data_IF_729748688472
#
_entry.id   IF_729748688472
#
_cell.length_a   1.000
_cell.length_b   1.000
_cell.length_c   1.000
_cell.angle_alpha   90.00
_cell.angle_beta   90.00
_cell.angle_gamma   90.00
#
_symmetry.space_group_name_H-M   'P 1'
#
loop_
_entity.id
_entity.type
_entity.pdbx_description
1 polymer ?
#
# COMPACT_ATOMS: atom_id res chain seq x y z
N UNK A 1 -17.56 2.52 -2.85
CA UNK A 1 -17.11 2.36 -1.32
C UNK A 1 -16.56 0.83 -1.02
N UNK A 2 -15.49 0.59 0.31
CA UNK A 2 -14.83 -0.30 0.18
C UNK A 2 -15.17 -1.38 1.32
N UNK A 3 -15.23 -2.63 0.49
CA UNK A 3 -16.06 -4.12 0.57
C UNK A 3 -15.12 -4.82 1.79
N UNK A 4 -15.81 -5.52 2.55
CA UNK A 4 -14.79 -6.68 3.76
C UNK A 4 -15.49 -7.89 4.22
N UNK A 5 -14.62 -8.66 4.06
CA UNK A 5 -15.23 -9.94 4.19
C UNK A 5 -15.20 -9.97 5.67
N UNK A 6 -16.18 -11.22 6.55
CA UNK A 6 -15.54 -11.60 8.35
C UNK A 6 -15.23 -13.20 8.06
N UNK A 7 -14.45 -13.78 8.10
CA UNK A 7 -14.17 -15.28 8.35
C UNK A 7 -13.31 -15.64 9.58
N UNK A 8 -13.67 -16.82 10.08
CA UNK A 8 -13.01 -17.83 10.75
C UNK A 8 -12.14 -18.50 10.60
N UNK A 9 -10.75 -17.91 11.60
CA UNK A 9 -9.36 -18.88 11.01
C UNK A 9 -9.49 -19.79 11.57
N UNK A 10 -8.91 -21.04 10.51
CA UNK A 10 -8.88 -22.69 10.62
C UNK A 10 -7.32 -22.60 11.46
N UNK A 11 -6.79 -22.00 10.68
CA UNK A 11 -5.12 -22.38 11.72
C UNK A 11 -5.25 -23.07 13.05
N UNK A 12 -4.30 -24.16 13.40
CA UNK A 12 -4.20 -24.95 14.27
C UNK A 12 -2.58 -24.08 15.17
N UNK A 13 -2.93 -22.53 15.13
CA UNK A 13 -2.25 -22.05 16.58
C UNK A 13 -2.94 -21.07 17.43
N UNK A 14 -2.47 -20.27 17.93
CA UNK A 14 -3.08 -19.25 18.75
C UNK A 14 -4.49 -17.82 18.50
N UNK A 15 -4.24 -18.45 17.35
CA UNK A 15 -5.77 -17.64 16.36
C UNK A 15 -6.83 -18.36 15.93
N UNK A 16 -6.54 -20.17 15.82
CA UNK A 16 -7.60 -20.91 16.09
C UNK A 16 -9.38 -20.60 16.38
N UNK A 17 -9.99 -20.46 15.50
CA UNK A 17 -11.69 -20.37 15.91
C UNK A 17 -11.61 -19.06 15.82
N UNK A 18 -10.79 -17.96 15.97
CA UNK A 18 -10.72 -16.34 16.09
C UNK A 18 -11.19 -16.01 14.77
N UNK A 19 -12.48 -15.00 14.80
CA UNK A 19 -13.02 -14.09 13.75
C UNK A 19 -12.36 -12.88 13.44
N UNK A 20 -11.88 -13.01 11.84
CA UNK A 20 -11.57 -12.04 11.06
C UNK A 20 -11.83 -11.11 10.17
N UNK A 21 -11.67 -9.65 9.85
CA UNK A 21 -11.95 -9.20 8.74
C UNK A 21 -11.12 -8.78 7.71
N UNK A 22 -11.17 -9.34 6.42
CA UNK A 22 -10.52 -8.94 5.68
C UNK A 22 -11.19 -7.77 4.21
N UNK A 23 -10.06 -6.84 3.91
CA UNK A 23 -10.68 -6.13 2.72
C UNK A 23 -10.92 -7.04 1.55
N UNK A 24 -11.89 -6.64 0.58
CA UNK A 24 -12.26 -7.15 -0.76
C UNK A 24 -11.38 -6.19 -1.92
N UNK A 25 -10.59 -6.34 -2.53
CA UNK A 25 -10.52 -5.87 -3.97
C UNK A 25 -11.18 -6.12 -4.88
N UNK A 26 -11.88 -5.32 -5.78
CA UNK A 26 -12.57 -5.52 -6.84
C UNK A 26 -11.63 -5.62 -8.01
N UNK A 27 -10.66 -5.21 -7.94
CA UNK A 27 -9.58 -4.66 -9.66
C UNK A 27 -8.21 -4.46 -8.65
N UNK A 28 -7.50 -4.79 -10.00
CA UNK A 28 -6.21 -3.76 -9.44
C UNK A 28 -5.85 -3.49 -10.77
N UNK A 29 -5.67 -2.29 -11.13
CA UNK A 29 -5.32 -1.03 -11.79
C UNK A 29 -3.76 -1.06 -12.44
N UNK A 30 -3.11 -1.12 -13.33
CA UNK A 30 -1.77 -1.17 -13.51
C UNK A 30 -1.78 0.43 -14.10
N UNK A 31 -0.82 0.54 -15.22
CA UNK A 31 -0.42 2.00 -15.42
C UNK A 31 -1.11 2.07 -16.56
N UNK A 32 -1.55 1.13 -17.64
CA UNK A 32 -2.56 1.13 -18.56
C UNK A 32 -4.23 2.26 -18.19
N UNK A 33 -4.47 0.64 -17.03
CA UNK A 33 -6.14 1.36 -16.62
C UNK A 33 -5.56 2.74 -15.72
N UNK A 34 -4.80 3.56 -15.50
CA UNK A 34 -4.50 4.60 -14.40
C UNK A 34 -4.13 5.52 -15.52
N UNK A 35 -3.25 5.67 -16.86
CA UNK A 35 -3.14 6.31 -17.49
C UNK A 35 -4.63 6.39 -18.04
N UNK A 36 -5.43 5.23 -18.49
CA UNK A 36 -6.99 5.69 -18.92
C UNK A 36 -7.83 6.26 -18.58
N UNK A 37 -8.13 6.49 -16.94
CA UNK A 37 -8.36 6.90 -15.95
C UNK A 37 -8.17 8.35 -15.63
N UNK A 38 -6.59 8.35 -16.11
CA UNK A 38 -6.37 10.11 -16.31
C UNK A 38 -6.84 10.59 -17.46
N UNK A 39 -7.32 9.78 -18.33
CA UNK A 39 -7.53 10.61 -19.29
C UNK A 39 -9.15 11.07 -19.61
N UNK A 40 -9.61 10.16 -18.99
CA UNK A 40 -10.89 10.50 -18.43
C UNK A 40 -11.38 11.33 -17.82
N UNK A 41 -10.39 12.15 -16.81
CA UNK A 41 -10.80 13.44 -16.13
C UNK A 41 -9.95 14.52 -17.08
N UNK A 42 -10.39 14.45 -18.04
CA UNK A 42 -9.90 15.47 -18.94
C UNK A 42 -8.64 15.94 -19.27
N UNK A 43 -7.95 15.40 -18.94
CA UNK A 43 -6.31 15.17 -18.97
C UNK A 43 -6.09 16.06 -20.43
N UNK A 44 -5.38 16.87 -21.05
CA UNK A 44 -5.22 16.88 -22.39
C UNK A 44 -4.32 16.06 -22.92
N UNK A 45 -4.04 14.96 -22.45
CA UNK A 45 -3.19 14.37 -22.81
C UNK A 45 -3.30 12.99 -23.34
N UNK A 46 -3.12 12.49 -24.77
CA UNK A 46 -3.43 10.91 -25.39
C UNK A 46 -3.14 10.07 -24.21
N UNK A 47 -3.54 9.04 -23.90
CA UNK A 47 -3.23 7.94 -23.01
C UNK A 47 -2.07 7.29 -23.07
N UNK A 48 -1.37 7.44 -24.33
CA UNK A 48 0.42 6.99 -24.48
C UNK A 48 1.38 8.14 -23.87
N UNK A 49 0.56 9.49 -23.79
CA UNK A 49 1.61 10.26 -23.36
C UNK A 49 1.75 9.94 -21.76
N UNK A 50 -0.01 10.22 -21.75
CA UNK A 50 0.17 9.64 -19.94
C UNK A 50 1.12 8.28 -19.22
N UNK A 51 0.88 7.28 -20.27
CA UNK A 51 1.67 6.34 -19.78
C UNK A 51 3.03 6.31 -19.98
N UNK A 52 3.80 6.98 -20.41
CA UNK A 52 5.09 7.49 -21.04
C UNK A 52 5.48 8.16 -19.57
N UNK A 53 4.79 9.16 -19.20
CA UNK A 53 5.02 10.19 -17.94
C UNK A 53 4.89 9.28 -16.97
N UNK A 54 4.07 8.33 -16.73
CA UNK A 54 3.78 7.80 -15.66
C UNK A 54 5.12 6.80 -15.61
N UNK A 55 5.42 6.10 -16.54
CA UNK A 55 6.36 5.02 -16.50
C UNK A 55 7.62 5.37 -16.26
N UNK A 56 7.83 7.08 -17.32
CA UNK A 56 9.52 7.70 -16.39
C UNK A 56 9.05 7.87 -15.23
N UNK A 57 8.13 8.50 -14.34
CA UNK A 57 8.24 8.63 -12.99
C UNK A 57 8.36 7.82 -12.44
N UNK A 58 8.28 6.39 -12.48
CA UNK A 58 8.19 5.59 -11.55
C UNK A 58 9.74 4.92 -11.63
N UNK A 59 10.79 5.01 -12.87
CA UNK A 59 11.81 4.89 -13.12
C UNK A 59 12.32 6.14 -12.39
N UNK A 60 12.41 7.30 -12.44
CA UNK A 60 12.68 8.45 -11.63
C UNK A 60 12.99 8.07 -10.40
N UNK A 61 12.03 7.87 -9.76
CA UNK A 61 11.60 7.09 -8.53
C UNK A 61 12.93 6.20 -8.04
N UNK A 62 12.81 5.20 -8.50
CA UNK A 62 13.78 4.07 -8.65
C UNK A 62 15.32 4.57 -8.66
N UNK A 63 15.36 5.62 -9.66
CA UNK A 63 17.07 5.73 -9.60
C UNK A 63 17.49 6.65 -7.79
N UNK A 64 16.73 8.03 -7.86
CA UNK A 64 16.58 9.11 -7.06
C UNK A 64 16.64 8.64 -6.02
N UNK A 65 15.95 7.22 -5.21
CA UNK A 65 15.82 6.53 -4.14
C UNK A 65 17.24 5.35 -3.64
N UNK A 66 17.81 4.71 -5.17
CA UNK A 66 19.09 4.04 -5.25
C UNK A 66 20.19 4.82 -4.83
N UNK A 67 19.83 5.94 -5.16
CA UNK A 67 21.32 7.19 -5.10
C UNK A 67 20.89 8.01 -3.15
N UNK A 68 20.08 7.27 -2.45
CA UNK A 68 19.99 7.89 -1.27
C UNK A 68 19.05 8.74 -1.08
N UNK A 69 18.46 9.02 -1.67
CA UNK A 69 17.79 10.22 -2.03
C UNK A 69 15.67 9.60 -1.53
N UNK A 70 15.33 10.51 -0.91
CA UNK A 70 13.74 9.96 -0.56
C UNK A 70 12.52 11.10 -2.03
N UNK A 71 12.14 10.45 -2.45
CA UNK A 71 11.40 11.43 -2.92
C UNK A 71 9.72 11.29 -2.43
N UNK A 72 9.30 12.67 -2.74
CA UNK A 72 7.95 12.91 -2.03
C UNK A 72 7.10 13.36 -3.16
N UNK A 73 6.08 13.14 -3.39
CA UNK A 73 4.93 13.36 -3.84
C UNK A 73 3.75 14.12 -2.91
N UNK A 74 3.68 15.48 -2.39
CA UNK A 74 2.94 16.00 -1.80
C UNK A 74 1.09 15.64 -1.40
N UNK A 75 0.68 15.40 -0.22
CA UNK A 75 -0.68 14.63 0.02
C UNK A 75 -1.08 13.09 -0.06
N UNK A 76 0.22 12.29 -1.24
CA UNK A 76 0.26 11.35 -1.47
C UNK A 76 1.33 10.29 -0.59
N UNK A 77 2.24 10.43 -0.99
CA UNK A 77 3.57 9.79 0.01
C UNK A 77 4.86 10.51 -0.18
N UNK A 78 5.93 9.26 0.57
CA UNK A 78 7.20 9.52 0.32
C UNK A 78 7.64 8.10 -0.18
N UNK A 79 8.65 7.92 -1.45
CA UNK A 79 9.50 6.85 -1.57
C UNK A 79 10.64 7.23 -1.27
N UNK A 80 11.33 5.91 -0.58
CA UNK A 80 12.47 5.94 0.44
C UNK A 80 13.18 4.52 0.61
N UNK A 81 14.41 4.01 0.14
CA UNK A 81 14.68 3.01 0.97
C UNK A 81 14.88 3.22 2.52
N UNK A 82 14.02 1.80 2.76
CA UNK A 82 13.70 1.95 4.38
C UNK A 82 14.68 0.34 4.76
N UNK A 83 14.93 1.28 6.06
CA UNK A 83 15.99 -0.19 6.92
C UNK A 83 15.58 0.10 8.02
N UNK A 84 15.47 -1.07 9.00
CA UNK A 84 15.56 -1.38 9.88
C UNK A 84 17.24 -1.62 10.86
N UNK A 85 17.49 -1.72 12.06
CA UNK A 85 18.63 -2.00 12.61
C UNK A 85 18.39 -2.99 13.84
N UNK A 86 19.42 -4.08 14.14
CA UNK A 86 19.78 -4.50 14.84
C UNK A 86 21.35 -4.24 15.67
N UNK A 87 21.01 -3.88 17.13
CA UNK A 87 21.76 -3.63 17.89
C UNK A 87 23.33 -4.09 18.47
N UNK A 88 24.58 -4.07 18.11
CA UNK A 88 25.78 -4.78 18.08
C UNK A 88 26.21 -4.27 19.95
N UNK A 89 27.49 -5.39 20.97
CA UNK A 89 27.68 -4.55 21.47
C UNK A 89 29.06 -3.91 21.46
N UNK A 90 29.66 -4.05 20.16
CA UNK A 90 30.56 -3.29 19.89
C UNK A 90 30.01 -2.43 18.82
N UNK A 91 31.29 -1.24 18.07
CA UNK A 91 31.04 -0.79 16.66
C UNK A 91 31.90 -2.26 15.77
N UNK A 92 33.06 -2.42 16.01
CA UNK A 92 33.06 -3.24 14.77
C UNK A 92 32.78 -4.23 14.95
N UNK A 93 31.73 -4.96 15.55
CA UNK A 93 30.81 -5.80 15.36
C UNK A 93 29.74 -5.50 14.35
N UNK A 94 29.45 -4.06 14.47
CA UNK A 94 28.13 -3.25 13.78
C UNK A 94 28.67 -3.81 12.42
N UNK A 95 28.71 -4.96 11.34
CA UNK A 95 28.71 -5.09 9.94
C UNK A 95 27.52 -4.28 9.66
N UNK A 96 27.26 -4.49 8.08
CA UNK A 96 26.23 -3.95 7.11
C UNK A 96 25.04 -4.90 7.22
N UNK A 97 25.59 -6.29 7.21
CA UNK A 97 24.14 -7.04 7.27
C UNK A 97 23.85 -7.62 8.40
N UNK A 98 24.47 -7.39 9.69
CA UNK A 98 24.37 -7.70 11.44
C UNK A 98 23.44 -6.58 11.49
N UNK A 99 23.77 -5.73 11.14
CA UNK A 99 23.09 -4.09 11.81
C UNK A 99 21.70 -3.86 11.26
N UNK A 100 22.32 -3.47 9.96
CA UNK A 100 20.98 -3.09 9.00
C UNK A 100 20.62 -3.90 7.80
N UNK A 101 19.29 -4.19 8.21
CA UNK A 101 17.98 -4.85 8.51
C UNK A 101 17.18 -4.34 7.23
N UNK A 102 16.41 -5.51 6.71
CA UNK A 102 15.42 -4.91 5.45
C UNK A 102 15.69 -3.77 4.76
N UNK A 103 16.95 -3.80 3.87
CA UNK A 103 16.72 -2.87 3.02
C UNK A 103 16.29 -2.90 1.78
N UNK A 104 14.97 -2.38 1.65
CA UNK A 104 13.96 -2.47 0.82
C UNK A 104 13.33 -1.24 0.54
N UNK A 105 13.33 -1.09 -0.74
CA UNK A 105 12.24 0.19 -1.59
C UNK A 105 11.28 0.36 -0.62
N UNK A 106 10.18 1.70 0.33
CA UNK A 106 9.21 1.50 0.66
C UNK A 106 8.38 2.80 0.52
N UNK A 107 7.19 2.87 0.47
CA UNK A 107 6.12 4.13 0.30
C UNK A 107 6.09 4.22 1.67
N UNK A 108 5.71 5.53 2.00
CA UNK A 108 4.86 5.74 3.79
C UNK A 108 3.92 7.05 3.30
N UNK A 109 2.85 6.65 3.86
CA UNK A 109 1.65 7.83 3.44
C UNK A 109 2.22 8.98 3.77
N UNK A 110 1.92 10.32 3.58
CA UNK A 110 2.21 11.76 3.49
C UNK A 110 0.98 12.67 3.50
N UNK A 111 0.92 13.83 4.21
CA UNK A 111 -0.41 14.65 4.08
C UNK A 111 -1.65 14.19 4.21
N UNK A 112 -2.36 14.60 2.95
CA UNK A 112 -4.17 14.24 3.26
C UNK A 112 -3.89 12.44 3.05
N UNK A 113 -2.93 11.83 2.64
CA UNK A 113 -3.09 10.26 2.85
C UNK A 113 -2.20 10.01 3.83
N UNK A 114 -1.94 10.25 4.93
CA UNK A 114 -1.76 10.12 6.24
C UNK A 114 -2.54 10.04 6.86
N UNK A 115 -3.35 9.81 7.08
CA UNK A 115 -4.97 9.83 7.92
C UNK A 115 -4.72 8.32 8.75
N UNK A 116 -5.50 8.68 9.90
CA UNK A 116 -5.19 7.76 11.06
C UNK A 116 -5.91 6.13 11.09
N UNK A 117 -7.01 7.17 10.42
CA UNK A 117 -8.32 6.09 10.09
C UNK A 117 -9.16 6.39 8.62
N UNK A 118 -9.20 5.38 8.19
CA UNK A 118 -9.58 5.55 6.69
C UNK A 118 -11.24 5.37 7.09
N UNK A 119 -12.02 5.72 7.13
CA UNK A 119 -13.78 5.23 7.09
C UNK A 119 -14.47 5.90 8.61
N UNK A 120 -14.11 6.50 9.10
CA UNK A 120 -14.81 7.21 10.51
C UNK A 120 -15.04 8.75 9.72
N UNK A 121 -15.81 8.88 10.16
CA UNK A 121 -17.15 10.16 9.84
C UNK A 121 -16.20 11.58 9.72
N UNK A 122 -15.11 11.44 10.67
CA UNK A 122 -13.74 12.39 10.75
C UNK A 122 -12.70 12.32 9.50
N UNK A 123 -13.03 11.75 8.38
CA UNK A 123 -12.42 11.16 7.44
C UNK A 123 -12.56 12.40 6.00
N UNK A 124 -11.96 13.01 5.54
CA UNK A 124 -12.17 14.46 4.40
C UNK A 124 -12.27 13.51 3.26
N UNK A 125 -11.87 12.19 2.89
CA UNK A 125 -12.12 11.96 1.83
C UNK A 125 -13.34 10.90 1.85
N UNK A 126 -14.15 11.22 2.66
CA UNK A 126 -15.73 10.44 2.58
C UNK A 126 -15.51 8.70 2.73
N UNK A 127 -14.25 7.83 2.84
CA UNK A 127 -14.45 6.71 2.35
C UNK A 127 -15.50 5.77 3.06
N UNK A 128 -16.63 4.80 2.67
CA UNK A 128 -17.26 3.86 3.45
C UNK A 128 -16.77 3.32 3.58
N UNK A 129 -17.27 2.01 4.52
CA UNK A 129 -17.04 0.80 4.25
C UNK A 129 -18.31 -0.26 4.37
N UNK A 130 -18.22 -1.53 3.37
CA UNK A 130 -19.88 -2.53 3.58
C UNK A 130 -19.06 -3.83 3.78
N UNK A 131 -19.67 -3.97 4.75
CA UNK A 131 -19.75 -5.73 4.47
C UNK A 131 -20.38 -6.81 3.52
N UNK A 132 -19.65 -7.33 2.84
CA UNK A 132 -20.32 -8.05 1.50
C UNK A 132 -20.30 -9.59 1.59
N UNK A 133 -19.89 -10.10 2.59
CA UNK A 133 -20.34 -11.45 3.05
C UNK A 133 -19.62 -12.14 4.21
N UNK A 134 -19.83 -13.71 4.49
CA UNK A 134 -19.77 -14.14 5.46
C UNK A 134 -19.18 -15.43 5.37
N UNK A 135 -17.94 -15.76 5.97
CA UNK A 135 -16.91 -17.51 5.44
C UNK A 135 -17.02 -18.25 6.26
N UNK A 136 -17.83 -19.39 6.70
CA UNK A 136 -17.50 -19.90 7.64
C UNK A 136 -17.31 -21.83 7.28
N UNK A 137 -15.98 -21.74 7.39
CA UNK A 137 -15.51 -23.24 7.37
C UNK A 137 -15.67 -23.34 5.27
N UNK A 138 -15.40 -22.53 4.57
CA UNK A 138 -15.39 -23.15 2.95
C UNK A 138 -16.67 -22.85 2.28
N UNK A 139 -17.98 -22.88 3.17
CA UNK A 139 -18.95 -22.09 2.69
C UNK A 139 -19.59 -20.82 2.85
N UNK A 140 -19.65 -20.41 1.80
CA UNK A 140 -20.10 -19.19 1.40
C UNK A 140 -21.43 -18.72 2.17
N UNK A 141 -22.06 -17.80 3.02
CA UNK A 141 -23.69 -17.86 3.23
C UNK A 141 -23.58 -15.79 2.94
N UNK A 142 -24.40 -16.10 1.98
CA UNK A 142 -25.35 -14.47 1.99
C UNK A 142 -25.92 -14.41 2.92
N UNK A 143 -26.12 -13.11 2.91
CA UNK A 143 -27.12 -12.47 3.91
C UNK A 143 -28.10 -12.14 2.55
#
# INVERSE_FOLDING_TARGET
MLKYIVYKSGVNNATKDKWYARIVHEETVDIEGLAEHMRRHNAPYSKGQLKGIITDMARCIYELTTEGKKVKLPDLGIFRIKTNSKGAQTAKECTIDDCLRNKNLSFRPSGAMRSRMWGDDRNGFGVKWKQVEYVVRGVVSNN
#
